data_IF_210670693762
#
_entry.id   IF_210670693762
#
_cell.length_a   1.000
_cell.length_b   1.000
_cell.length_c   1.000
_cell.angle_alpha   90.00
_cell.angle_beta   90.00
_cell.angle_gamma   90.00
#
_symmetry.space_group_name_H-M   'P 1'
#
loop_
_entity.id
_entity.type
_entity.pdbx_description
1 polymer ?
#
# COMPACT_ATOMS: atom_id res chain seq x y z
N UNK A 1 8.41 25.04 -39.24
CA UNK A 1 8.15 23.88 -38.22
C UNK A 1 8.50 23.99 -36.71
N UNK A 2 8.04 24.56 -35.65
CA UNK A 2 8.30 24.49 -33.90
C UNK A 2 8.64 22.93 -33.99
N UNK A 3 9.78 22.87 -33.10
CA UNK A 3 10.41 21.85 -32.41
C UNK A 3 9.52 21.24 -31.42
N UNK A 4 9.06 19.59 -31.48
CA UNK A 4 8.39 19.04 -30.14
C UNK A 4 9.59 19.62 -29.43
N UNK A 5 9.58 20.22 -28.13
CA UNK A 5 10.68 19.79 -26.61
C UNK A 5 9.94 18.54 -26.66
N UNK A 6 10.55 17.68 -26.21
CA UNK A 6 10.77 16.06 -25.60
C UNK A 6 10.92 17.14 -24.42
N UNK A 7 10.01 16.89 -23.61
CA UNK A 7 9.90 17.23 -21.86
C UNK A 7 10.42 15.39 -21.79
N UNK A 8 11.33 15.88 -21.02
CA UNK A 8 11.87 14.62 -20.64
C UNK A 8 11.27 14.61 -19.49
N UNK A 9 10.18 13.38 -19.20
CA UNK A 9 9.28 13.74 -17.82
C UNK A 9 10.80 12.86 -16.64
N UNK A 10 10.96 13.70 -15.84
CA UNK A 10 11.92 13.92 -14.63
C UNK A 10 11.87 12.90 -14.24
N UNK A 11 12.52 11.33 -14.42
CA UNK A 11 12.53 10.25 -13.57
C UNK A 11 12.36 10.67 -12.77
N UNK A 12 12.04 11.38 -11.55
CA UNK A 12 11.94 11.90 -10.58
C UNK A 12 11.97 10.54 -9.09
N UNK A 13 13.17 10.08 -8.93
CA UNK A 13 13.48 9.30 -8.04
C UNK A 13 12.57 8.98 -6.28
N UNK A 14 11.98 7.95 -6.65
CA UNK A 14 10.54 8.28 -5.51
C UNK A 14 11.19 7.60 -4.22
N UNK A 15 11.17 8.79 -3.12
CA UNK A 15 11.55 8.28 -1.71
C UNK A 15 11.24 7.19 -1.35
N UNK A 16 12.22 5.85 -1.30
CA UNK A 16 12.05 4.69 -0.55
C UNK A 16 10.91 4.74 0.78
N UNK A 17 11.87 5.78 1.69
CA UNK A 17 10.77 5.61 2.68
C UNK A 17 9.57 6.41 2.73
N UNK A 18 8.99 7.50 1.67
CA UNK A 18 7.67 7.67 1.47
C UNK A 18 7.09 6.50 0.97
N UNK A 19 7.27 5.50 0.17
CA UNK A 19 6.69 3.90 -0.49
C UNK A 19 6.53 3.36 0.96
N UNK A 20 7.50 2.87 1.72
CA UNK A 20 7.18 2.37 3.11
C UNK A 20 6.01 2.54 3.75
N UNK A 21 6.20 4.17 4.24
CA UNK A 21 5.23 4.82 5.28
C UNK A 21 3.85 5.15 4.61
N UNK A 22 3.67 5.01 3.33
CA UNK A 22 2.59 5.09 2.35
C UNK A 22 1.84 3.85 2.59
N UNK A 23 3.10 2.98 2.14
CA UNK A 23 2.27 1.22 2.57
C UNK A 23 1.81 0.14 3.61
N UNK A 24 2.45 1.32 5.05
CA UNK A 24 2.20 0.95 6.11
C UNK A 24 0.90 1.29 6.67
N UNK A 25 0.64 2.76 6.20
CA UNK A 25 -0.51 3.56 6.68
C UNK A 25 -1.58 2.91 5.46
N UNK A 26 -1.80 2.93 4.51
CA UNK A 26 -3.34 2.09 2.87
C UNK A 26 -2.09 1.36 2.23
N UNK A 27 -2.54 -0.44 2.16
CA UNK A 27 -2.08 -1.20 1.64
C UNK A 27 -2.34 -0.66 -0.25
N UNK A 28 -1.00 -1.31 -0.42
CA UNK A 28 -0.95 -0.63 -1.87
C UNK A 28 -0.37 0.59 -2.88
N UNK A 29 -0.66 1.18 -1.56
CA UNK A 29 -0.91 2.77 -1.81
C UNK A 29 0.88 2.77 -1.81
N UNK A 30 1.71 2.21 -1.36
CA UNK A 30 3.14 2.72 -1.93
C UNK A 30 4.20 1.97 -3.17
N UNK A 31 2.91 1.12 -3.65
CA UNK A 31 3.11 0.79 -5.16
C UNK A 31 2.91 1.51 -6.25
N UNK A 32 1.59 1.53 -5.84
CA UNK A 32 1.17 3.04 -6.57
C UNK A 32 2.52 4.44 -6.92
N UNK A 33 2.78 4.59 -5.61
CA UNK A 33 4.07 5.60 -5.66
C UNK A 33 4.90 5.13 -6.17
N UNK A 34 5.46 4.27 -5.67
CA UNK A 34 6.46 3.39 -6.87
C UNK A 34 6.59 3.42 -8.28
N UNK A 35 5.29 3.45 -8.93
CA UNK A 35 4.48 3.36 -10.27
C UNK A 35 4.76 1.78 -10.72
N UNK A 36 6.03 0.75 -10.72
CA UNK A 36 6.38 -0.28 -10.41
C UNK A 36 5.55 -1.58 -10.44
N UNK A 37 5.03 -1.38 -8.82
CA UNK A 37 3.64 -2.32 -8.79
C UNK A 37 2.48 -2.13 -8.75
N UNK A 38 2.02 -1.29 -10.12
CA UNK A 38 0.59 -0.84 -9.83
C UNK A 38 -0.45 -1.54 -9.62
N UNK A 39 -0.44 -2.25 -10.51
CA UNK A 39 -1.83 -3.57 -10.67
C UNK A 39 -1.55 -4.18 -8.68
N UNK A 40 -0.57 -4.68 -8.23
CA UNK A 40 -0.62 -5.24 -6.56
C UNK A 40 -0.91 -4.12 -6.24
N UNK A 41 -0.24 -2.71 -6.11
CA UNK A 41 -1.17 -1.30 -5.27
C UNK A 41 -2.54 -1.37 -5.82
N UNK A 42 -3.00 -1.36 -6.67
CA UNK A 42 -4.55 -1.41 -7.44
C UNK A 42 -5.18 -2.53 -6.45
N UNK A 43 -4.88 -3.65 -6.42
CA UNK A 43 -5.81 -5.14 -5.59
C UNK A 43 -5.62 -5.12 -4.14
N UNK A 44 -3.89 -4.65 -3.78
CA UNK A 44 -4.54 -4.28 -2.12
C UNK A 44 -5.40 -3.19 -1.49
N UNK A 45 -5.41 -2.38 -2.57
CA UNK A 45 -6.41 -0.99 -2.23
C UNK A 45 -8.05 -1.57 -1.65
N UNK A 46 -8.31 -2.64 -3.05
CA UNK A 46 -9.53 -3.26 -3.14
C UNK A 46 -9.90 -4.40 -2.05
N UNK A 47 -8.63 -4.96 -1.58
CA UNK A 47 -8.28 -5.74 -0.64
C UNK A 47 -8.69 -5.28 0.95
N UNK A 48 -8.63 -4.01 0.94
CA UNK A 48 -8.25 -3.40 2.72
C UNK A 48 -9.76 -2.81 2.48
N UNK A 49 -10.24 -2.25 1.06
CA UNK A 49 -11.74 -2.12 1.21
C UNK A 49 -12.60 -2.83 1.67
N UNK A 50 -12.50 -4.67 0.75
CA UNK A 50 -13.44 -5.61 1.59
C UNK A 50 -13.30 -5.88 2.73
N UNK A 51 -11.64 -5.95 3.13
CA UNK A 51 -11.75 -6.22 4.70
C UNK A 51 -12.48 -5.18 5.74
N UNK A 52 -12.41 -3.97 5.49
CA UNK A 52 -13.03 -2.98 6.16
C UNK A 52 -14.31 -3.02 6.05
N UNK A 53 -14.98 -3.44 4.74
CA UNK A 53 -16.48 -3.87 4.45
C UNK A 53 -16.76 -5.08 5.76
N UNK A 54 -15.92 -5.79 5.74
CA UNK A 54 -16.03 -7.14 6.16
C UNK A 54 -16.47 -6.92 7.77
N UNK A 55 -15.40 -5.80 8.47
CA UNK A 55 -14.94 -5.59 9.45
C UNK A 55 -16.25 -4.87 10.12
N UNK A 56 -16.63 -3.89 9.57
CA UNK A 56 -18.17 -2.82 9.46
C UNK A 56 -19.27 -4.34 9.69
N UNK A 57 -19.20 -4.94 8.82
CA UNK A 57 -21.23 -5.80 8.90
C UNK A 57 -20.85 -7.10 9.64
N UNK A 58 -19.57 -6.93 10.39
CA UNK A 58 -19.58 -8.45 11.38
C UNK A 58 -19.26 -7.41 12.67
N UNK A 59 -19.02 -6.32 12.83
CA UNK A 59 -19.56 -5.53 13.44
C UNK A 59 -18.28 -5.28 14.86
N UNK A 60 -17.92 -4.30 15.34
CA UNK A 60 -16.38 -4.26 16.10
C UNK A 60 -16.27 -5.35 17.24
N UNK A 61 -17.40 -5.64 17.87
CA UNK A 61 -17.20 -6.62 18.98
C UNK A 61 -16.36 -7.65 19.00
N UNK A 62 -16.08 -8.26 17.90
CA UNK A 62 -15.15 -9.92 18.20
C UNK A 62 -13.74 -9.28 17.90
N UNK A 63 -13.46 -8.04 17.38
CA UNK A 63 -12.23 -7.30 17.87
C UNK A 63 -11.72 -7.72 19.01
N UNK A 64 -12.17 -7.34 19.87
CA UNK A 64 -11.57 -7.89 21.72
C UNK A 64 -11.29 -8.97 21.63
N UNK A 65 -12.09 -10.04 21.06
CA UNK A 65 -11.65 -11.72 21.52
C UNK A 65 -10.26 -11.82 20.71
N UNK A 66 -10.34 -13.35 20.86
CA UNK A 66 -9.36 -14.02 20.73
C UNK A 66 -9.14 -13.85 19.11
N UNK A 67 -9.84 -14.31 18.52
CA UNK A 67 -9.95 -13.95 16.78
C UNK A 67 -9.58 -12.60 16.35
N UNK A 68 -9.65 -11.51 17.17
CA UNK A 68 -10.06 -10.40 16.73
C UNK A 68 -8.45 -9.97 16.86
N UNK A 69 -8.10 -10.37 18.40
CA UNK A 69 -5.81 -9.81 18.23
C UNK A 69 -5.36 -10.26 16.96
N UNK A 70 -6.00 -11.79 16.98
CA UNK A 70 -5.04 -12.74 16.16
C UNK A 70 -5.07 -12.01 14.78
N UNK A 71 -6.31 -11.11 14.09
CA UNK A 71 -6.45 -10.64 13.04
C UNK A 71 -5.39 -9.55 13.16
N UNK A 72 -6.24 -8.50 13.87
CA UNK A 72 -5.08 -6.97 14.43
C UNK A 72 -3.86 -7.21 14.10
N UNK A 73 -2.87 -8.26 15.00
CA UNK A 73 -1.76 -8.51 14.80
C UNK A 73 -1.34 -8.76 13.52
N UNK A 74 -1.88 -10.09 13.09
CA UNK A 74 -1.45 -10.32 11.66
C UNK A 74 -1.54 -9.29 10.77
N UNK A 75 -2.85 -8.59 10.83
CA UNK A 75 -3.01 -6.96 9.94
C UNK A 75 -1.78 -6.06 10.04
N UNK A 76 -1.63 -5.86 11.27
CA UNK A 76 0.02 -5.01 11.48
C UNK A 76 0.81 -5.74 11.16
N UNK A 77 1.43 -7.08 10.97
CA UNK A 77 2.46 -7.40 11.19
C UNK A 77 2.57 -7.57 9.49
N UNK A 78 1.40 -7.93 8.15
CA UNK A 78 1.49 -7.71 6.77
C UNK A 78 1.45 -5.93 6.52
N UNK A 79 1.10 -5.21 7.18
CA UNK A 79 1.19 -3.70 6.91
C UNK A 79 3.04 -3.73 6.72
N UNK A 80 3.82 -4.23 7.73
CA UNK A 80 5.32 -4.06 8.10
C UNK A 80 5.76 -4.83 7.00
N UNK A 81 5.40 -6.09 6.58
CA UNK A 81 5.73 -6.56 5.07
C UNK A 81 5.95 -5.90 4.25
N UNK A 82 4.04 -5.49 3.95
CA UNK A 82 4.12 -4.82 2.56
C UNK A 82 4.85 -3.01 2.72
N UNK A 83 5.07 -2.44 3.90
CA UNK A 83 5.83 -1.11 3.97
C UNK A 83 7.42 -1.40 3.74
N UNK A 84 7.39 -3.09 3.87
CA UNK A 84 9.47 -3.22 3.54
C UNK A 84 9.28 -3.87 2.05
N UNK A 85 8.74 -4.44 1.39
CA UNK A 85 8.86 -4.80 -0.32
C UNK A 85 8.43 -3.56 -0.80
N UNK A 86 7.75 -2.50 -0.50
CA UNK A 86 7.48 -1.32 -1.11
C UNK A 86 8.58 -0.53 -0.93
N UNK A 87 9.54 -0.16 -0.11
CA UNK A 87 10.90 0.68 0.28
C UNK A 87 12.00 0.13 -0.59
N UNK A 88 11.72 -1.37 -0.84
CA UNK A 88 12.68 -2.36 -1.62
C UNK A 88 12.28 -2.03 -2.92
N UNK A 89 11.19 -2.19 -3.24
CA UNK A 89 11.12 -1.72 -4.68
C UNK A 89 11.11 -0.07 -5.09
N UNK A 90 11.08 0.68 -4.57
CA UNK A 90 11.36 2.20 -4.69
C UNK A 90 13.20 2.24 -4.68
N UNK A 91 13.94 1.36 -4.06
CA UNK A 91 15.07 1.21 -4.01
C UNK A 91 15.72 0.64 -5.50
N UNK A 92 14.69 -0.08 -6.20
CA UNK A 92 15.18 -0.87 -7.56
C UNK A 92 14.98 0.40 -9.06
#
# INVERSE_FOLDING_TARGET
MPAKKKVKEEEHVRSPGIAAVLNFLIWGTGYIYNGKKLLKGIGLIIFELLELLLVIFSGFSWLIHFPGIIFLVSHIFLAVLLAYDAYHDGKK
#
